data_IF_716488285657
#
_entry.id   IF_716488285657
#
_cell.length_a   1.000
_cell.length_b   1.000
_cell.length_c   1.000
_cell.angle_alpha   90.00
_cell.angle_beta   90.00
_cell.angle_gamma   90.00
#
_symmetry.space_group_name_H-M   'P 1'
#
loop_
_entity.id
_entity.type
_entity.pdbx_description
1 polymer ?
#
# COMPACT_ATOMS: atom_id res chain seq x y z
N UNK A 1 19.21 5.82 -13.63
CA UNK A 1 20.50 6.32 -13.56
C UNK A 1 21.83 5.45 -13.43
N UNK A 2 21.11 4.40 -12.86
CA UNK A 2 22.23 3.27 -12.96
C UNK A 2 22.47 2.54 -14.01
N UNK A 3 21.58 2.08 -14.59
CA UNK A 3 21.87 1.21 -16.15
C UNK A 3 22.78 2.60 -17.30
N UNK A 4 22.27 3.96 -16.73
CA UNK A 4 22.86 4.47 -17.94
C UNK A 4 24.58 4.77 -17.56
N UNK A 5 24.89 4.68 -16.01
CA UNK A 5 26.16 4.80 -15.83
C UNK A 5 27.43 3.68 -15.97
N UNK A 6 26.23 2.41 -16.08
CA UNK A 6 27.12 0.98 -16.46
C UNK A 6 27.49 0.97 -18.15
N UNK A 7 26.55 1.39 -18.79
CA UNK A 7 26.56 1.61 -20.47
C UNK A 7 27.48 2.48 -20.57
N UNK A 8 27.78 3.53 -19.90
CA UNK A 8 28.97 4.98 -20.60
C UNK A 8 30.63 3.68 -19.24
N UNK A 9 30.07 3.36 -18.47
CA UNK A 9 31.84 2.50 -18.22
C UNK A 9 31.75 1.47 -19.15
N UNK A 10 30.92 0.82 -19.58
CA UNK A 10 31.60 -0.30 -20.55
C UNK A 10 31.64 -0.15 -22.15
N UNK A 11 31.23 1.60 -22.41
CA UNK A 11 31.57 2.29 -23.30
C UNK A 11 33.38 2.56 -23.39
N UNK A 12 33.59 3.28 -21.96
CA UNK A 12 34.89 3.55 -21.63
C UNK A 12 35.95 2.61 -21.68
N UNK A 13 35.60 1.37 -20.91
CA UNK A 13 36.28 0.32 -21.24
C UNK A 13 36.49 -0.61 -22.32
N UNK A 14 36.10 -0.21 -23.38
CA UNK A 14 36.45 -0.72 -24.56
C UNK A 14 37.19 -0.08 -25.47
N UNK A 15 36.90 1.21 -25.66
CA UNK A 15 37.77 2.23 -25.64
C UNK A 15 39.07 2.83 -25.21
N UNK A 16 39.49 3.02 -24.19
CA UNK A 16 40.50 2.60 -22.98
C UNK A 16 41.37 1.62 -22.96
N UNK A 17 42.42 1.43 -22.90
CA UNK A 17 43.61 0.28 -22.07
C UNK A 17 42.70 0.94 -20.69
N UNK A 18 42.11 -0.75 -20.21
CA UNK A 18 41.57 -0.87 -18.65
C UNK A 18 42.65 -1.14 -17.82
N UNK A 19 44.17 -1.05 -18.08
CA UNK A 19 45.63 -0.94 -17.27
C UNK A 19 46.18 0.39 -16.80
N UNK A 20 45.20 1.37 -17.58
CA UNK A 20 46.00 2.77 -17.40
C UNK A 20 44.62 3.23 -16.25
N UNK A 21 43.52 2.96 -16.29
CA UNK A 21 41.97 3.42 -16.04
C UNK A 21 42.12 3.16 -13.95
N UNK A 22 42.12 4.65 -14.00
CA UNK A 22 41.34 4.29 -12.18
C UNK A 22 40.00 3.97 -12.17
N UNK A 23 39.41 4.11 -11.42
CA UNK A 23 37.88 3.84 -10.66
C UNK A 23 37.36 5.04 -11.03
N UNK A 24 37.83 6.46 -10.10
CA UNK A 24 37.56 7.93 -10.20
C UNK A 24 37.28 7.74 -11.71
N UNK A 25 38.34 7.15 -12.64
CA UNK A 25 37.84 7.95 -14.24
C UNK A 25 36.90 7.21 -14.67
N UNK A 26 36.76 6.13 -14.99
CA UNK A 26 35.61 5.71 -15.38
C UNK A 26 34.14 5.82 -14.74
N UNK A 27 34.01 5.92 -13.42
CA UNK A 27 32.67 5.92 -12.68
C UNK A 27 32.44 7.90 -12.95
N UNK A 28 31.50 8.18 -13.61
CA UNK A 28 30.46 9.28 -13.75
C UNK A 28 29.29 9.19 -13.08
N UNK A 29 29.43 10.23 -11.82
CA UNK A 29 27.95 10.26 -11.20
C UNK A 29 26.95 10.89 -11.82
N UNK A 30 27.00 11.81 -12.65
CA UNK A 30 26.08 12.85 -13.46
C UNK A 30 24.48 12.02 -13.98
N UNK A 31 25.06 10.80 -14.43
CA UNK A 31 23.52 10.09 -14.85
C UNK A 31 23.11 9.92 -13.74
N UNK A 32 23.11 9.46 -12.53
CA UNK A 32 22.65 9.22 -11.31
C UNK A 32 22.05 10.47 -11.09
N UNK A 33 22.61 11.84 -10.55
CA UNK A 33 22.37 12.96 -10.65
C UNK A 33 21.07 13.86 -11.49
N UNK A 34 21.54 13.26 -12.75
CA UNK A 34 20.53 13.82 -13.72
C UNK A 34 19.16 13.29 -13.12
N UNK A 35 19.23 11.49 -12.87
CA UNK A 35 17.63 10.80 -12.90
C UNK A 35 16.96 11.63 -11.45
N UNK A 36 18.03 11.91 -10.35
CA UNK A 36 17.78 12.00 -9.31
C UNK A 36 16.70 13.78 -9.17
N UNK A 37 17.05 14.78 -10.24
CA UNK A 37 16.87 16.41 -10.55
C UNK A 37 16.15 15.97 -11.39
N UNK A 38 15.91 15.03 -12.37
CA UNK A 38 14.40 14.88 -13.21
C UNK A 38 13.50 14.41 -12.57
N UNK A 39 13.01 13.49 -11.45
CA UNK A 39 12.43 13.03 -10.62
C UNK A 39 11.98 13.84 -10.17
N UNK A 40 12.97 14.77 -9.01
CA UNK A 40 12.34 16.15 -8.12
C UNK A 40 11.61 17.40 -8.94
N UNK A 41 12.38 17.22 -10.15
CA UNK A 41 11.49 18.45 -11.31
C UNK A 41 10.55 18.06 -12.04
N UNK A 42 10.41 16.90 -12.47
CA UNK A 42 9.20 16.50 -12.96
C UNK A 42 8.39 15.29 -12.98
N UNK A 43 8.64 14.77 -12.02
CA UNK A 43 7.74 13.33 -11.55
C UNK A 43 6.44 14.29 -10.89
N UNK A 44 5.08 13.59 -11.53
CA UNK A 44 3.73 14.20 -10.69
C UNK A 44 3.97 13.98 -9.41
N UNK A 45 4.74 12.28 -8.88
CA UNK A 45 4.65 12.33 -7.42
C UNK A 45 5.39 13.00 -6.35
N UNK A 46 6.63 13.79 -7.19
CA UNK A 46 7.08 14.53 -6.54
C UNK A 46 6.18 16.19 -6.74
N UNK A 47 5.94 16.26 -5.33
CA UNK A 47 4.67 17.33 -4.95
C UNK A 47 5.04 18.41 -3.88
N UNK A 48 4.79 19.66 -3.66
CA UNK A 48 5.20 20.73 -2.92
C UNK A 48 4.59 20.24 -1.74
N UNK A 49 4.51 19.81 -0.38
CA UNK A 49 4.09 19.37 0.75
C UNK A 49 2.95 20.25 1.36
N UNK A 50 1.94 19.91 1.32
CA UNK A 50 1.29 21.14 2.27
C UNK A 50 1.41 21.43 3.84
N UNK A 51 1.77 22.36 4.13
CA UNK A 51 2.51 22.47 5.77
C UNK A 51 1.34 23.12 6.62
N UNK A 52 -0.03 23.30 6.10
CA UNK A 52 -1.22 24.15 6.58
C UNK A 52 -1.34 23.85 8.36
N UNK A 53 -0.84 22.57 8.82
CA UNK A 53 -0.63 22.10 9.87
C UNK A 53 0.04 20.58 9.79
N UNK A 54 -0.41 19.99 11.38
CA UNK A 54 0.68 18.43 10.73
C UNK A 54 -0.27 17.49 10.69
N UNK A 55 -0.89 18.08 10.79
CA UNK A 55 -2.37 16.47 10.05
C UNK A 55 -2.08 16.92 8.82
N UNK A 56 -1.93 17.60 8.04
CA UNK A 56 -1.89 17.99 6.74
C UNK A 56 -0.56 17.75 5.93
N UNK A 57 0.53 17.55 6.82
CA UNK A 57 1.49 17.17 6.51
C UNK A 57 1.62 15.23 6.19
N UNK A 58 0.88 15.07 7.29
CA UNK A 58 0.78 13.34 7.83
C UNK A 58 0.09 13.19 6.44
N UNK A 59 -1.03 12.97 5.73
CA UNK A 59 -2.10 12.96 5.43
C UNK A 59 -1.35 13.07 3.60
N UNK A 60 -1.21 13.95 3.40
CA UNK A 60 -0.21 14.21 2.36
C UNK A 60 1.32 13.14 1.72
N UNK A 61 1.77 12.86 2.97
CA UNK A 61 2.89 11.63 3.30
C UNK A 61 2.31 10.48 2.95
N UNK A 62 0.76 10.37 3.05
CA UNK A 62 0.03 8.97 3.07
C UNK A 62 -1.13 8.83 1.87
N UNK A 63 -0.72 9.93 0.94
CA UNK A 63 -1.40 10.06 -0.34
C UNK A 63 -0.97 9.01 -1.22
N UNK A 64 -2.08 8.33 -1.86
CA UNK A 64 -2.35 7.13 -2.76
C UNK A 64 -2.34 8.08 -3.96
N UNK A 65 -2.06 7.44 -5.08
CA UNK A 65 -1.80 8.11 -6.83
C UNK A 65 -2.02 7.15 -8.01
N UNK A 66 -2.73 7.07 -8.81
CA UNK A 66 -3.21 6.32 -9.59
C UNK A 66 -2.51 7.04 -10.85
N UNK A 67 -1.99 8.01 -10.95
CA UNK A 67 -1.77 8.96 -11.96
C UNK A 67 -0.02 8.98 -11.39
N UNK A 68 0.75 8.73 -12.71
CA UNK A 68 2.23 8.93 -13.19
C UNK A 68 2.89 7.75 -13.72
N UNK A 69 4.37 7.85 -13.86
CA UNK A 69 4.81 6.57 -14.58
C UNK A 69 4.05 5.69 -14.25
N UNK A 70 3.67 4.56 -15.52
CA UNK A 70 3.62 3.16 -14.91
C UNK A 70 1.63 3.39 -14.70
N UNK A 71 1.18 4.13 -14.16
CA UNK A 71 -0.34 4.77 -14.26
C UNK A 71 -1.16 4.93 -14.98
N UNK A 72 -2.21 5.32 -15.00
CA UNK A 72 -3.30 5.53 -15.82
C UNK A 72 -3.22 7.47 -15.90
N UNK A 73 -3.98 7.94 -16.87
CA UNK A 73 -3.62 9.47 -17.33
C UNK A 73 -5.41 9.35 -16.89
N UNK A 74 -5.87 11.06 -16.85
CA UNK A 74 -6.93 11.30 -16.50
C UNK A 74 -8.07 10.94 -17.23
N UNK A 75 -7.61 11.22 -18.84
CA UNK A 75 -9.12 10.89 -19.85
C UNK A 75 -9.18 9.32 -20.06
N UNK A 76 -8.51 8.33 -19.43
CA UNK A 76 -7.84 7.23 -20.06
C UNK A 76 -9.24 6.06 -18.63
N UNK A 77 -9.06 7.07 -17.27
CA UNK A 77 -9.65 6.18 -16.47
C UNK A 77 -11.14 6.41 -16.31
N UNK A 78 -11.73 5.35 -16.76
CA UNK A 78 -12.90 5.33 -16.21
C UNK A 78 -13.84 4.99 -15.19
N UNK A 79 -15.10 5.10 -14.79
CA UNK A 79 -15.79 4.73 -13.52
C UNK A 79 -15.34 3.07 -12.59
N UNK A 80 -15.34 2.39 -13.60
CA UNK A 80 -14.61 1.04 -12.42
C UNK A 80 -12.77 1.45 -12.01
N UNK A 81 -12.33 2.20 -12.19
CA UNK A 81 -10.91 2.30 -11.58
C UNK A 81 -10.62 3.28 -10.83
N UNK A 82 -12.43 4.14 -10.79
CA UNK A 82 -12.81 5.10 -9.76
C UNK A 82 -13.53 5.53 -8.66
N UNK A 83 -14.07 3.56 -8.74
CA UNK A 83 -14.84 3.09 -7.71
C UNK A 83 -14.07 2.81 -6.43
N UNK A 84 -15.02 2.49 -5.47
CA UNK A 84 -14.86 1.81 -3.87
C UNK A 84 -14.98 0.53 -4.43
N UNK A 85 -13.77 -0.38 -4.30
CA UNK A 85 -13.83 -1.90 -4.49
C UNK A 85 -13.39 -2.63 -3.19
N UNK A 86 -14.18 -3.45 -2.88
CA UNK A 86 -14.45 -4.36 -1.26
C UNK A 86 -13.01 -4.37 -0.62
N UNK A 87 -12.11 -5.33 -1.90
CA UNK A 87 -10.49 -4.60 -1.09
C UNK A 87 -9.93 -3.58 -0.74
N UNK A 88 -10.50 -2.79 -0.73
CA UNK A 88 -10.44 -1.46 -0.21
C UNK A 88 -10.41 -1.05 1.46
N UNK A 89 -10.93 -2.31 2.12
CA UNK A 89 -11.63 -2.46 3.42
C UNK A 89 -10.45 -2.45 4.32
N UNK A 90 -9.99 -1.99 5.14
CA UNK A 90 -9.20 -1.58 5.63
C UNK A 90 -7.65 -1.17 5.26
N UNK A 91 -7.56 -1.30 3.94
CA UNK A 91 -6.80 -0.73 3.43
C UNK A 91 -6.25 0.77 2.86
N UNK A 92 -7.51 1.10 2.03
CA UNK A 92 -7.49 2.61 1.31
C UNK A 92 -8.97 3.09 2.05
N UNK A 93 -8.98 4.39 2.71
CA UNK A 93 -10.03 4.98 2.60
C UNK A 93 -11.46 5.69 1.44
N UNK A 94 -12.48 5.05 2.09
CA UNK A 94 -13.66 4.81 0.95
C UNK A 94 -13.94 6.60 0.83
N UNK A 95 -13.58 7.24 1.51
CA UNK A 95 -14.27 8.99 1.42
C UNK A 95 -13.05 9.57 1.18
N UNK A 96 -12.00 9.55 1.24
CA UNK A 96 -10.87 10.86 1.70
C UNK A 96 -10.58 10.71 -0.27
N UNK A 97 -10.81 11.46 -1.05
CA UNK A 97 -10.83 11.53 -2.28
C UNK A 97 -11.05 13.23 -2.74
N UNK A 98 -9.78 13.31 -3.83
CA UNK A 98 -10.75 14.95 -4.37
C UNK A 98 -12.41 15.11 -4.90
N UNK A 99 -12.80 15.98 -5.16
CA UNK A 99 -13.71 16.10 -6.35
C UNK A 99 -13.17 17.09 -7.44
N UNK A 100 -14.23 16.37 -8.50
CA UNK A 100 -13.70 16.90 -10.11
C UNK A 100 -12.72 16.00 -10.73
N UNK A 101 -11.88 16.07 -11.60
CA UNK A 101 -11.23 15.41 -12.61
C UNK A 101 -10.43 14.11 -12.45
N UNK A 102 -10.08 14.48 -10.55
CA UNK A 102 -9.25 13.34 -9.85
C UNK A 102 -9.84 12.20 -8.98
N UNK A 103 -11.48 12.26 -8.57
CA UNK A 103 -11.90 11.65 -7.93
C UNK A 103 -11.79 10.13 -8.08
N UNK A 104 -11.80 9.75 -7.02
CA UNK A 104 -11.30 8.31 -6.87
C UNK A 104 -9.72 8.00 -7.41
N UNK A 105 -9.20 8.66 -8.24
CA UNK A 105 -7.63 8.51 -8.64
C UNK A 105 -6.73 8.76 -7.53
N UNK A 106 -7.16 9.76 -6.88
CA UNK A 106 -6.02 10.15 -5.95
C UNK A 106 -7.19 9.59 -4.79
N UNK A 107 -6.33 8.80 -3.55
CA UNK A 107 -7.20 8.67 -2.22
C UNK A 107 -5.96 8.30 -0.91
N UNK A 108 -6.13 8.00 0.05
CA UNK A 108 -5.16 8.02 1.38
C UNK A 108 -5.74 6.37 1.77
N UNK A 109 -4.32 5.98 2.30
CA UNK A 109 -4.25 5.00 3.27
C UNK A 109 -5.01 5.02 4.28
N UNK A 110 -5.28 3.84 4.86
CA UNK A 110 -6.28 3.68 5.78
C UNK A 110 -5.34 3.67 7.03
N UNK A 111 -6.21 4.12 8.00
CA UNK A 111 -4.69 4.48 9.63
C UNK A 111 -3.87 3.52 9.62
N UNK A 112 -4.43 2.10 9.76
CA UNK A 112 -3.69 1.24 10.32
C UNK A 112 -2.81 0.48 8.98
N UNK A 113 -2.89 0.85 7.74
CA UNK A 113 -2.65 0.08 6.63
C UNK A 113 -1.13 0.47 6.78
N UNK A 114 -0.42 -0.55 5.86
CA UNK A 114 0.99 -0.45 5.60
C UNK A 114 1.61 -0.76 4.03
N UNK A 115 2.51 -0.42 3.72
CA UNK A 115 2.66 -1.17 2.38
C UNK A 115 4.08 -2.15 2.58
N UNK A 116 4.01 -3.14 1.78
CA UNK A 116 5.03 -4.06 2.16
C UNK A 116 6.38 -3.73 0.82
N UNK A 117 7.32 -4.64 1.49
CA UNK A 117 7.80 -4.65 0.35
C UNK A 117 8.17 -4.96 -1.08
N UNK A 118 7.11 -5.69 -1.55
CA UNK A 118 6.52 -5.45 -2.92
C UNK A 118 5.39 -5.03 -3.82
N UNK A 119 5.43 -3.93 -2.88
CA UNK A 119 4.70 -2.23 -2.74
C UNK A 119 3.17 -2.47 -2.77
N UNK A 120 2.30 -3.83 -1.86
CA UNK A 120 1.04 -4.07 -1.87
C UNK A 120 0.45 -3.39 -0.15
N UNK A 121 -0.59 -3.42 -0.47
CA UNK A 121 -1.24 -2.81 0.49
C UNK A 121 -1.92 -3.67 1.62
N UNK A 122 -1.58 -3.63 2.85
CA UNK A 122 -1.71 -4.39 3.69
C UNK A 122 -2.43 -3.83 4.92
N UNK A 123 -3.45 -4.90 5.92
CA UNK A 123 -4.18 -4.62 6.97
C UNK A 123 -3.83 -5.50 7.96
N UNK A 124 -4.08 -4.93 9.13
CA UNK A 124 -3.65 -5.32 10.26
C UNK A 124 -5.04 -6.23 11.01
N UNK A 125 -4.93 -7.45 11.13
CA UNK A 125 -6.20 -8.62 11.68
C UNK A 125 -5.13 -9.49 13.11
N UNK A 126 -6.36 -9.43 14.12
CA UNK A 126 -6.13 -10.09 15.24
C UNK A 126 -6.38 -11.23 15.09
N UNK A 127 -5.60 -12.31 15.20
CA UNK A 127 -6.00 -14.06 15.47
C UNK A 127 -6.62 -14.36 15.96
N UNK A 128 -7.78 -15.54 15.87
CA UNK A 128 -8.18 -16.32 16.88
C UNK A 128 -7.64 -17.49 16.57
N UNK A 129 -7.73 -17.96 18.47
CA UNK A 129 -6.72 -19.15 18.62
C UNK A 129 -7.92 -20.30 18.40
N UNK A 130 -8.25 -21.31 17.16
CA UNK A 130 -9.05 -22.12 16.88
C UNK A 130 -9.61 -22.98 17.96
N UNK A 131 -8.36 -23.05 19.08
CA UNK A 131 -8.82 -24.68 19.69
C UNK A 131 -9.26 -23.89 21.25
N UNK A 132 -9.27 -22.64 21.29
CA UNK A 132 -9.76 -22.48 23.06
C UNK A 132 -10.87 -20.90 22.54
N UNK A 133 -10.87 -20.86 20.91
CA UNK A 133 -12.13 -20.02 20.80
C UNK A 133 -11.51 -18.56 21.08
N UNK A 134 -10.41 -18.18 21.68
CA UNK A 134 -10.39 -16.89 21.88
C UNK A 134 -9.07 -16.03 21.11
N UNK A 135 -9.73 -14.87 21.09
CA UNK A 135 -8.96 -13.42 20.46
C UNK A 135 -7.58 -13.41 21.24
N UNK A 136 -6.28 -13.12 20.16
CA UNK A 136 -5.25 -13.11 20.33
C UNK A 136 -4.50 -11.97 20.34
N UNK A 137 -3.54 -11.30 20.72
CA UNK A 137 -2.64 -10.26 20.82
C UNK A 137 -2.00 -10.38 19.85
N UNK A 138 -1.97 -11.28 18.98
CA UNK A 138 -1.19 -11.60 17.77
C UNK A 138 -1.51 -10.79 16.39
N UNK A 139 -1.01 -9.97 15.73
CA UNK A 139 -1.92 -9.02 14.92
C UNK A 139 -0.84 -9.10 13.71
N UNK A 140 -1.83 -10.10 12.60
CA UNK A 140 -1.07 -10.13 11.24
C UNK A 140 -1.82 -9.10 10.37
N UNK A 141 -0.57 -8.89 9.20
CA UNK A 141 -0.66 -8.21 8.31
C UNK A 141 -1.28 -9.11 7.04
N UNK A 142 -2.22 -8.63 6.90
CA UNK A 142 -2.49 -9.51 5.09
C UNK A 142 -2.76 -8.19 3.91
N UNK A 143 -2.36 -9.16 3.39
CA UNK A 143 -2.95 -8.39 1.27
C UNK A 143 -4.39 -8.95 1.48
N UNK A 144 -5.26 -8.49 0.31
CA UNK A 144 -6.70 -8.45 -0.19
C UNK A 144 -6.65 -10.23 -0.38
N UNK A 145 -5.71 -10.80 -1.57
CA UNK A 145 -5.79 -11.56 -2.01
C UNK A 145 -5.71 -12.67 -0.75
N UNK A 146 -4.74 -12.65 0.38
CA UNK A 146 -4.68 -14.06 1.41
C UNK A 146 -5.63 -13.45 2.38
N UNK A 147 -6.29 -12.90 2.77
CA UNK A 147 -7.49 -12.32 3.68
C UNK A 147 -8.76 -13.01 2.85
N UNK A 148 -8.86 -13.26 1.48
CA UNK A 148 -9.94 -13.52 1.00
C UNK A 148 -10.02 -15.06 1.37
N UNK A 149 -8.84 -15.52 1.90
CA UNK A 149 -9.43 -17.08 2.26
C UNK A 149 -9.55 -17.98 3.51
N UNK A 150 -9.77 -16.06 4.28
CA UNK A 150 -10.17 -16.42 5.96
C UNK A 150 -11.36 -15.65 6.04
N UNK A 151 -11.80 -16.02 6.67
CA UNK A 151 -13.29 -15.55 7.94
C UNK A 151 -13.31 -14.54 8.87
N UNK A 152 -13.33 -13.55 8.57
CA UNK A 152 -13.10 -11.83 9.42
C UNK A 152 -14.07 -11.39 9.78
N UNK A 153 -14.58 -11.66 10.99
CA UNK A 153 -15.08 -10.90 12.28
C UNK A 153 -15.10 -9.62 12.61
N UNK A 154 -15.88 -8.12 12.59
CA UNK A 154 -15.69 -6.92 12.74
C UNK A 154 -15.30 -7.33 14.19
N UNK A 155 -14.26 -5.91 14.85
CA UNK A 155 -14.21 -5.56 15.48
C UNK A 155 -15.11 -4.98 16.82
N UNK A 156 -16.17 -4.77 16.65
CA UNK A 156 -17.79 -4.34 16.93
C UNK A 156 -18.19 -5.12 17.77
N UNK A 157 -17.73 -6.75 17.20
CA UNK A 157 -18.42 -8.03 17.84
C UNK A 157 -17.91 -8.51 19.02
N UNK A 158 -19.59 -8.57 20.23
CA UNK A 158 -19.65 -8.50 21.17
C UNK A 158 -18.21 -9.95 21.94
N UNK A 159 -17.33 -9.42 22.77
CA UNK A 159 -16.65 -10.59 23.95
C UNK A 159 -16.68 -10.74 25.24
N UNK A 160 -16.61 -11.86 25.64
CA UNK A 160 -16.54 -12.27 27.04
C UNK A 160 -15.38 -11.71 27.88
N UNK A 161 -15.50 -11.83 29.18
CA UNK A 161 -14.16 -11.50 29.46
C UNK A 161 -12.88 -11.93 29.60
N UNK A 162 -12.94 -13.70 28.98
CA UNK A 162 -11.93 -14.32 28.54
C UNK A 162 -11.59 -13.85 26.87
N UNK A 163 -12.47 -13.46 26.09
CA UNK A 163 -11.96 -12.84 24.24
C UNK A 163 -12.57 -13.51 23.95
N UNK A 164 -13.59 -14.55 23.86
CA UNK A 164 -14.39 -14.75 23.38
C UNK A 164 -15.97 -14.36 22.81
N UNK A 165 -16.40 -14.57 21.46
CA UNK A 165 -17.61 -14.07 21.28
C UNK A 165 -18.78 -14.96 22.03
N UNK A 166 -19.79 -13.75 22.34
CA UNK A 166 -20.54 -13.78 22.58
C UNK A 166 -21.63 -15.01 22.04
N UNK A 167 -22.12 -14.27 20.91
CA UNK A 167 -22.80 -14.58 20.16
C UNK A 167 -22.59 -15.54 19.47
N UNK A 168 -23.37 -16.98 19.23
CA UNK A 168 -23.22 -18.14 18.94
C UNK A 168 -22.93 -18.05 17.15
N UNK A 169 -23.51 -17.13 16.38
CA UNK A 169 -23.16 -16.20 15.37
C UNK A 169 -22.59 -14.85 15.16
N UNK A 170 -22.13 -14.49 14.36
CA UNK A 170 -21.59 -13.70 14.18
C UNK A 170 -21.66 -12.90 12.81
N UNK A 171 -21.36 -11.44 12.79
CA UNK A 171 -21.36 -10.54 11.39
C UNK A 171 -19.72 -11.05 11.13
N UNK A 172 -19.79 -11.59 9.90
CA UNK A 172 -18.21 -11.89 8.90
C UNK A 172 -18.35 -11.30 7.72
N UNK A 173 -17.22 -10.73 7.71
CA UNK A 173 -16.68 -10.65 5.65
C UNK A 173 -16.08 -11.68 5.58
N UNK A 174 -16.25 -12.28 4.66
CA UNK A 174 -15.53 -13.22 3.46
C UNK A 174 -15.70 -12.95 2.06
N UNK A 175 -14.64 -12.95 1.37
CA UNK A 175 -14.47 -11.92 0.34
C UNK A 175 -15.29 -10.85 -0.10
N UNK A 176 -16.34 -11.49 -1.14
CA UNK A 176 -17.23 -9.55 -0.94
C UNK A 176 -18.64 -9.84 -0.18
N UNK A 177 -18.63 -10.73 0.53
CA UNK A 177 -19.91 -10.72 1.16
C UNK A 177 -20.18 -10.23 2.97
N UNK A 178 -20.76 -9.94 3.14
CA UNK A 178 -21.12 -9.79 4.43
C UNK A 178 -22.43 -10.71 4.91
N UNK A 179 -21.49 -11.79 5.84
CA UNK A 179 -22.86 -12.33 6.30
C UNK A 179 -22.69 -13.00 7.65
N UNK A 180 -23.80 -13.69 8.21
CA UNK A 180 -23.64 -14.46 9.62
C UNK A 180 -23.05 -15.55 9.18
N UNK A 181 -22.09 -16.42 10.21
CA UNK A 181 -21.67 -17.26 10.67
C UNK A 181 -21.56 -17.99 11.81
N UNK A 182 -21.11 -19.24 11.95
CA UNK A 182 -20.94 -19.74 13.49
C UNK A 182 -19.95 -19.32 13.56
N UNK A 183 -19.73 -19.24 15.06
CA UNK A 183 -18.34 -17.98 15.75
C UNK A 183 -16.87 -19.41 15.52
N UNK A 184 -17.03 -20.42 15.57
CA UNK A 184 -16.11 -21.42 14.98
C UNK A 184 -15.06 -21.13 13.78
N UNK A 185 -15.85 -20.92 12.79
CA UNK A 185 -15.74 -20.48 11.42
C UNK A 185 -14.51 -19.23 11.24
N UNK A 186 -14.67 -18.61 12.36
CA UNK A 186 -13.86 -16.98 12.60
C UNK A 186 -12.53 -17.31 12.50
N UNK A 187 -11.69 -16.71 11.26
CA UNK A 187 -10.32 -16.90 12.15
C UNK A 187 -9.69 -15.52 12.21
N UNK A 188 -10.21 -14.50 12.22
CA UNK A 188 -9.55 -13.20 12.11
C UNK A 188 -10.62 -12.16 12.98
N UNK A 189 -10.11 -11.40 13.73
CA UNK A 189 -10.69 -10.24 13.92
C UNK A 189 -10.40 -9.08 13.68
N UNK A 190 -10.85 -7.92 13.06
CA UNK A 190 -10.77 -6.62 12.11
C UNK A 190 -9.79 -5.86 14.07
N UNK A 191 -8.80 -5.53 13.42
CA UNK A 191 -8.77 -4.52 14.77
C UNK A 191 -8.53 -2.67 14.17
#
# INVERSE_FOLDING_TARGET
>A
GFSRMDKIVKERMNIQDVESLSPKALINPRPIVTAIREFFGSSPLSQFMDQSNPLAELTHKRRLSALGPGGLSRDRASFEVRDVHYTHYGRMCPIETPEGPNIGLISYLSTYARINDYGFIEAPYRKIDKETGKLTDEVIYMTADIEDNYVVAQASEPLDEEGRFIRKRVVVRHKNEIIEMDKEAVDFVDV
#
